data_IF_857861316656
#
_entry.id   IF_857861316656
#
_cell.length_a   1.000
_cell.length_b   1.000
_cell.length_c   1.000
_cell.angle_alpha   90.00
_cell.angle_beta   90.00
_cell.angle_gamma   90.00
#
_symmetry.space_group_name_H-M   'P 1'
#
loop_
_entity.id
_entity.type
_entity.pdbx_description
1 polymer ?
#
# COMPACT_ATOMS: atom_id res chain seq x y z
N UNK A 1 21.29 -20.83 1.29
CA UNK A 1 19.66 -20.72 2.08
C UNK A 1 19.49 -19.85 0.62
N UNK A 2 18.57 -21.34 -0.17
CA UNK A 2 17.66 -20.87 -1.09
C UNK A 2 16.35 -21.56 -0.71
N UNK A 3 16.31 -22.32 0.27
CA UNK A 3 14.56 -23.09 0.76
C UNK A 3 13.86 -22.30 1.40
N UNK A 4 13.61 -21.02 1.33
CA UNK A 4 12.53 -20.62 2.17
C UNK A 4 11.70 -20.56 1.82
N UNK A 5 10.17 -20.06 2.61
CA UNK A 5 9.21 -19.76 2.16
C UNK A 5 9.05 -18.32 0.95
N UNK A 6 8.47 -18.90 -0.05
CA UNK A 6 8.39 -17.43 -1.16
C UNK A 6 6.87 -17.04 -1.35
N UNK A 7 7.26 -15.70 -0.96
CA UNK A 7 5.73 -14.83 -1.04
C UNK A 7 6.26 -14.29 -2.65
N UNK A 8 5.40 -14.71 -3.77
CA UNK A 8 5.54 -14.06 -4.89
C UNK A 8 4.67 -13.10 -5.80
N UNK A 9 4.73 -11.96 -6.14
CA UNK A 9 4.00 -11.49 -7.33
C UNK A 9 4.68 -12.04 -8.53
N UNK A 10 3.71 -12.73 -9.42
CA UNK A 10 3.42 -13.22 -10.00
C UNK A 10 3.77 -12.53 -11.70
N UNK A 11 2.63 -11.58 -11.39
CA UNK A 11 2.66 -10.50 -12.94
C UNK A 11 4.16 -9.47 -13.15
N UNK A 12 5.07 -9.15 -11.94
CA UNK A 12 6.04 -8.63 -11.68
C UNK A 12 6.92 -9.32 -11.86
N UNK A 13 7.02 -10.91 -11.71
CA UNK A 13 7.99 -11.84 -11.49
C UNK A 13 9.47 -11.31 -10.28
N UNK A 14 8.44 -11.14 -9.08
CA UNK A 14 9.24 -10.38 -7.72
C UNK A 14 8.50 -11.49 -6.70
N UNK A 15 9.74 -11.88 -6.11
CA UNK A 15 9.60 -13.01 -4.88
C UNK A 15 10.57 -12.63 -4.24
N UNK A 16 10.03 -13.17 -2.74
CA UNK A 16 10.65 -12.34 -1.69
C UNK A 16 11.37 -13.61 -0.73
N UNK A 17 12.33 -14.50 -0.32
CA UNK A 17 12.87 -15.07 0.03
C UNK A 17 12.82 -14.72 1.89
N UNK A 18 12.23 -16.04 2.01
CA UNK A 18 11.66 -15.98 4.06
C UNK A 18 10.57 -15.22 3.95
N UNK A 19 9.73 -14.21 2.93
CA UNK A 19 8.38 -13.84 3.20
C UNK A 19 7.44 -14.56 3.50
N UNK A 20 6.55 -14.52 4.61
CA UNK A 20 5.32 -14.93 4.74
C UNK A 20 4.12 -14.22 4.01
N UNK A 21 4.16 -13.19 4.02
CA UNK A 21 3.48 -12.15 3.15
C UNK A 21 4.11 -10.74 2.18
N UNK A 22 3.68 -10.87 0.73
CA UNK A 22 4.25 -9.47 0.33
C UNK A 22 3.00 -8.94 -0.02
N UNK A 23 2.99 -7.32 -0.41
CA UNK A 23 2.18 -6.79 -0.59
C UNK A 23 2.41 -5.89 -1.11
N UNK A 24 1.58 -5.56 -2.40
CA UNK A 24 2.21 -4.51 -4.03
C UNK A 24 1.58 -3.41 -3.58
N UNK A 25 2.14 -2.24 -2.92
CA UNK A 25 1.38 -0.77 -3.13
C UNK A 25 1.70 0.09 -4.13
N UNK A 26 0.57 0.18 -5.10
CA UNK A 26 0.43 1.09 -6.10
C UNK A 26 0.54 2.38 -5.88
N UNK A 27 1.01 3.24 -6.33
CA UNK A 27 0.74 4.92 -6.49
C UNK A 27 0.47 5.36 -8.00
N UNK A 28 -0.46 5.92 -8.26
CA UNK A 28 -0.67 6.76 -9.41
C UNK A 28 -0.34 8.38 -9.10
N UNK A 29 0.35 8.81 -10.05
CA UNK A 29 0.68 10.36 -10.70
C UNK A 29 -0.56 11.19 -11.48
N UNK A 30 -1.41 11.56 -10.30
CA UNK A 30 -2.53 12.28 -10.96
C UNK A 30 -2.81 13.58 -10.36
N UNK A 31 -3.73 14.63 -11.27
CA UNK A 31 -3.92 15.86 -10.72
C UNK A 31 -4.68 15.51 -9.37
N UNK A 32 -4.46 16.75 -8.47
CA UNK A 32 -5.52 16.31 -7.37
C UNK A 32 -6.20 18.03 -7.50
N UNK A 33 -7.17 18.51 -7.10
CA UNK A 33 -8.26 19.44 -7.34
C UNK A 33 -7.87 19.76 -5.63
N UNK A 34 -7.62 20.99 -5.15
CA UNK A 34 -8.14 21.57 -4.00
C UNK A 34 -8.94 23.06 -3.73
N UNK A 35 -10.06 23.00 -3.30
CA UNK A 35 -10.65 23.77 -3.00
C UNK A 35 -10.33 24.56 -2.24
N UNK A 36 -10.34 26.17 -2.00
CA UNK A 36 -10.22 27.05 -1.16
C UNK A 36 -11.29 28.46 -1.53
N UNK A 37 -12.30 28.87 -0.16
CA UNK A 37 -13.37 29.40 -0.78
C UNK A 37 -12.52 30.66 0.27
N UNK A 38 -12.89 31.64 -0.63
CA UNK A 38 -12.41 33.22 0.04
C UNK A 38 -13.76 33.76 -0.09
N UNK A 39 -14.10 34.27 1.17
CA UNK A 39 -15.00 35.07 1.60
C UNK A 39 -14.71 36.66 1.86
N UNK A 40 -15.60 37.34 1.16
CA UNK A 40 -15.48 38.71 2.11
C UNK A 40 -15.93 38.67 2.82
N UNK A 41 -15.59 39.49 4.42
CA UNK A 41 -16.64 40.11 5.30
C UNK A 41 -17.75 41.18 5.08
N UNK A 42 -18.56 40.84 5.27
CA UNK A 42 -19.82 42.09 5.25
C UNK A 42 -20.01 42.42 6.26
N UNK A 43 -21.01 43.19 6.58
CA UNK A 43 -21.43 43.62 7.94
C UNK A 43 -22.87 44.48 7.61
N UNK A 44 -23.83 44.23 8.67
CA UNK A 44 -24.96 44.52 8.17
C UNK A 44 -25.97 44.94 9.45
N UNK A 45 -26.49 45.81 9.90
CA UNK A 45 -27.35 46.29 10.72
C UNK A 45 -28.26 45.74 10.55
N UNK A 46 -28.77 45.03 12.04
CA UNK A 46 -30.19 44.38 12.37
C UNK A 46 -30.79 44.98 13.58
N UNK A 47 -32.29 45.18 13.61
CA UNK A 47 -32.98 46.24 14.29
C UNK A 47 -33.18 44.75 15.61
N UNK A 48 -32.82 44.76 16.92
CA UNK A 48 -33.37 43.80 17.70
C UNK A 48 -34.95 44.25 18.11
N UNK A 49 -35.59 43.45 18.61
CA UNK A 49 -37.20 43.77 19.30
C UNK A 49 -37.21 44.75 20.60
N UNK A 50 -36.38 44.96 20.59
CA UNK A 50 -36.27 46.21 21.73
C UNK A 50 -36.50 47.84 21.11
N UNK A 51 -35.97 47.89 19.73
CA UNK A 51 -35.55 48.57 18.96
C UNK A 51 -34.11 49.23 18.85
N UNK A 52 -33.36 48.22 19.19
CA UNK A 52 -31.87 48.39 19.48
C UNK A 52 -31.15 47.88 18.07
N UNK A 53 -30.21 48.52 17.33
CA UNK A 53 -29.66 48.16 16.11
C UNK A 53 -28.08 47.17 16.71
N UNK A 54 -27.90 46.66 15.89
CA UNK A 54 -26.96 45.93 16.31
C UNK A 54 -26.02 45.39 14.99
N UNK A 55 -24.30 45.65 14.41
CA UNK A 55 -24.26 45.37 13.36
C UNK A 55 -23.57 43.82 13.58
N UNK A 56 -23.84 43.15 12.76
CA UNK A 56 -24.07 41.82 12.69
C UNK A 56 -22.83 41.45 11.63
N UNK A 57 -21.79 40.97 11.61
CA UNK A 57 -20.50 40.60 10.65
C UNK A 57 -20.93 39.05 10.30
N UNK A 58 -21.24 38.71 8.61
CA UNK A 58 -21.46 37.68 8.05
C UNK A 58 -20.06 37.68 6.65
N UNK A 59 -20.03 36.24 6.21
CA UNK A 59 -19.20 35.92 4.90
C UNK A 59 -20.01 36.30 3.82
N UNK A 60 -19.90 37.23 2.80
CA UNK A 60 -20.73 37.41 1.51
C UNK A 60 -19.51 36.92 0.50
N UNK A 61 -20.52 37.20 -0.68
CA UNK A 61 -19.15 37.38 -2.26
C UNK A 61 -18.10 36.00 -2.55
N UNK A 62 -18.48 34.61 -1.45
CA UNK A 62 -17.62 33.92 -1.43
C UNK A 62 -17.55 33.30 -2.76
N UNK A 63 -16.15 33.34 -3.05
CA UNK A 63 -15.65 32.52 -4.38
C UNK A 63 -14.46 30.86 -4.29
N UNK A 64 -14.95 30.17 -4.94
CA UNK A 64 -14.38 29.09 -4.73
C UNK A 64 -12.84 29.47 -5.77
N UNK A 65 -11.39 29.42 -5.26
CA UNK A 65 -10.43 29.10 -5.99
C UNK A 65 -10.06 27.66 -5.93
N UNK A 66 -9.61 27.11 -7.26
CA UNK A 66 -9.21 26.02 -7.88
C UNK A 66 -7.92 25.93 -7.86
N UNK A 67 -6.90 24.63 -6.63
CA UNK A 67 -5.94 24.78 -7.19
C UNK A 67 -5.82 23.62 -7.60
N UNK A 68 -4.81 23.27 -8.46
CA UNK A 68 -4.48 21.73 -9.51
C UNK A 68 -3.13 21.33 -9.18
N UNK A 69 -2.53 20.37 -8.10
CA UNK A 69 -1.42 19.89 -7.98
C UNK A 69 -1.25 18.70 -8.34
N UNK A 70 -0.06 17.91 -9.15
CA UNK A 70 0.27 16.43 -9.50
C UNK A 70 0.99 15.92 -8.06
N UNK A 71 0.67 15.08 -7.69
CA UNK A 71 1.10 13.87 -6.38
C UNK A 71 0.73 12.80 -7.18
N UNK A 72 1.26 11.69 -6.00
CA UNK A 72 1.07 10.34 -5.94
C UNK A 72 -0.16 10.39 -5.09
N UNK A 73 -0.67 8.94 -5.75
CA UNK A 73 -2.06 8.52 -4.98
C UNK A 73 -2.10 7.34 -4.96
N UNK A 74 -2.67 6.37 -3.72
CA UNK A 74 -2.95 5.24 -3.74
C UNK A 74 -3.94 4.91 -4.39
N UNK A 75 -4.89 5.90 -4.87
CA UNK A 75 -6.14 5.40 -5.23
C UNK A 75 -6.14 6.42 -6.73
N UNK A 76 -7.38 5.94 -7.72
CA UNK A 76 -7.63 6.81 -8.88
C UNK A 76 -8.56 7.49 -8.23
N UNK A 77 -8.21 8.95 -9.10
CA UNK A 77 -9.16 10.46 -8.92
C UNK A 77 -9.55 10.50 -10.10
N UNK A 78 -11.01 10.27 -10.66
CA UNK A 78 -11.86 10.52 -11.40
C UNK A 78 -11.83 12.26 -11.70
N UNK A 79 -11.30 12.58 -12.87
CA UNK A 79 -10.80 14.17 -12.92
C UNK A 79 -12.50 15.13 -13.93
N UNK A 80 -13.31 13.76 -13.72
CA UNK A 80 -14.44 14.43 -14.41
C UNK A 80 -15.34 14.96 -13.44
N UNK A 81 -15.01 14.97 -12.32
CA UNK A 81 -15.36 15.81 -11.54
C UNK A 81 -15.16 17.27 -10.63
N UNK A 82 -13.95 17.53 -11.56
CA UNK A 82 -13.32 18.95 -11.56
C UNK A 82 -13.30 20.16 -12.12
N UNK A 83 -13.54 21.22 -11.78
CA UNK A 83 -14.11 22.37 -12.10
C UNK A 83 -13.40 22.38 -13.97
N UNK A 84 -12.36 21.91 -13.90
CA UNK A 84 -11.43 22.26 -15.02
C UNK A 84 -11.01 20.51 -15.50
N UNK A 85 -11.77 19.79 -16.13
CA UNK A 85 -11.47 18.17 -16.20
C UNK A 85 -11.26 17.65 -17.73
N UNK A 86 -10.91 18.59 -18.46
CA UNK A 86 -10.19 18.31 -19.98
C UNK A 86 -8.48 19.23 -19.66
N UNK A 87 -8.08 20.10 -19.03
CA UNK A 87 -6.70 20.30 -18.17
C UNK A 87 -6.30 19.48 -17.65
N UNK A 88 -7.10 19.06 -16.17
CA UNK A 88 -6.90 17.98 -15.50
C UNK A 88 -6.93 16.93 -15.90
N UNK A 89 -6.77 15.85 -16.66
CA UNK A 89 -7.30 15.00 -17.35
C UNK A 89 -6.46 13.95 -16.61
N UNK A 90 -6.66 13.00 -15.68
CA UNK A 90 -6.30 12.20 -14.89
C UNK A 90 -6.53 10.30 -15.75
N UNK A 91 -5.62 9.58 -16.64
CA UNK A 91 -5.69 8.57 -17.42
C UNK A 91 -6.92 7.37 -16.14
N UNK A 92 -7.19 7.02 -16.74
CA UNK A 92 -8.33 5.90 -15.82
C UNK A 92 -7.43 4.64 -16.49
N UNK A 93 -6.16 4.39 -16.15
CA UNK A 93 -5.01 3.29 -15.94
C UNK A 93 -5.11 2.93 -14.86
N UNK A 94 -5.33 1.18 -14.86
CA UNK A 94 -5.04 0.67 -13.58
C UNK A 94 -4.87 -1.01 -14.10
N UNK A 95 -3.34 -1.12 -14.49
CA UNK A 95 -3.05 -2.08 -15.28
C UNK A 95 -2.84 -3.48 -13.82
N UNK A 96 -1.98 -3.05 -12.75
CA UNK A 96 -1.75 -3.59 -11.40
C UNK A 96 -2.33 -3.11 -10.36
N UNK A 97 -3.33 -2.89 -9.80
CA UNK A 97 -4.13 -3.06 -8.22
C UNK A 97 -2.99 -3.37 -7.24
N UNK A 98 -3.07 -2.48 -5.56
CA UNK A 98 -2.47 -2.69 -4.72
C UNK A 98 -3.41 -4.16 -4.60
N UNK A 99 -2.37 -5.22 -4.31
CA UNK A 99 -2.82 -6.39 -4.26
C UNK A 99 -1.54 -7.06 -2.65
N UNK A 100 -2.03 -7.91 -1.94
CA UNK A 100 -1.58 -8.60 -1.00
C UNK A 100 -1.43 -10.18 -1.49
N UNK A 101 -0.19 -11.06 -1.29
CA UNK A 101 0.38 -12.43 -1.86
C UNK A 101 0.54 -12.56 -0.58
N UNK A 102 0.37 -13.87 -0.19
CA UNK A 102 0.48 -15.04 0.98
C UNK A 102 1.49 -16.01 0.40
N UNK A 103 2.26 -16.57 1.52
CA UNK A 103 2.75 -17.53 0.69
C UNK A 103 1.95 -18.62 -0.10
N UNK A 104 2.36 -19.57 -1.38
CA UNK A 104 1.91 -20.33 -1.80
C UNK A 104 2.23 -21.83 -0.55
N UNK A 105 0.84 -23.04 -1.27
CA UNK A 105 0.82 -23.79 0.15
C UNK A 105 2.41 -25.02 0.13
N UNK A 106 3.46 -24.58 0.06
CA UNK A 106 4.71 -25.10 0.44
C UNK A 106 5.77 -24.11 1.16
N UNK A 107 5.55 -24.33 2.27
CA UNK A 107 6.88 -24.44 3.21
C UNK A 107 7.27 -26.02 3.85
N UNK A 108 8.31 -26.05 3.50
CA UNK A 108 9.58 -27.15 3.65
C UNK A 108 9.97 -27.05 4.72
N UNK A 109 9.82 -27.66 5.89
CA UNK A 109 10.65 -27.89 6.85
C UNK A 109 10.77 -26.68 7.95
N UNK A 110 10.15 -27.20 9.20
CA UNK A 110 9.51 -26.27 9.88
C UNK A 110 10.07 -27.05 11.78
N UNK A 111 11.15 -26.63 12.80
CA UNK A 111 11.68 -27.22 13.65
C UNK A 111 10.67 -27.25 15.10
N UNK A 112 9.83 -28.60 15.05
CA UNK A 112 8.68 -28.25 16.29
C UNK A 112 9.09 -28.25 17.57
N UNK A 113 9.38 -27.96 18.59
CA UNK A 113 10.33 -27.91 19.67
C UNK A 113 9.34 -28.63 21.24
N UNK A 114 8.22 -29.40 20.62
CA UNK A 114 7.02 -30.08 22.01
C UNK A 114 7.77 -31.52 22.15
N UNK A 115 8.91 -30.94 22.97
CA UNK A 115 9.39 -32.11 24.21
C UNK A 115 9.04 -33.99 23.91
N UNK A 116 9.44 -34.41 22.76
CA UNK A 116 9.63 -35.30 21.70
C UNK A 116 10.55 -35.52 20.82
N UNK A 117 11.68 -36.03 20.85
CA UNK A 117 12.42 -36.38 20.01
C UNK A 117 12.33 -35.64 18.18
N UNK A 118 13.48 -34.74 18.22
CA UNK A 118 13.02 -33.50 17.08
C UNK A 118 12.46 -34.59 15.61
N UNK A 119 11.53 -35.21 15.47
CA UNK A 119 11.23 -34.89 13.85
C UNK A 119 10.75 -34.10 13.19
N UNK A 120 11.60 -33.28 12.14
CA UNK A 120 11.33 -32.69 11.36
C UNK A 120 10.00 -32.50 10.60
N UNK A 121 9.02 -31.88 10.92
CA UNK A 121 7.72 -32.57 10.17
C UNK A 121 7.92 -31.31 8.95
N UNK A 122 7.35 -31.54 7.61
CA UNK A 122 7.37 -30.64 6.76
C UNK A 122 5.71 -30.16 7.17
N UNK A 123 5.54 -28.70 6.73
CA UNK A 123 4.37 -28.31 6.87
C UNK A 123 3.86 -27.50 5.80
N UNK A 124 2.27 -27.49 5.77
CA UNK A 124 2.07 -26.26 5.03
C UNK A 124 1.15 -25.75 5.72
N UNK A 125 1.48 -24.47 5.61
CA UNK A 125 0.81 -23.43 6.09
C UNK A 125 -0.49 -22.72 4.60
N UNK A 126 -1.39 -22.53 5.45
CA UNK A 126 -2.46 -22.15 5.11
C UNK A 126 -2.81 -20.77 4.65
N UNK A 127 -3.03 -20.40 3.12
CA UNK A 127 -2.75 -18.92 2.64
C UNK A 127 -4.14 -17.50 4.07
N UNK A 128 -5.37 -18.35 4.50
CA UNK A 128 -5.57 -18.15 5.51
C UNK A 128 -5.11 -17.71 6.99
N UNK A 129 -4.44 -18.41 7.46
CA UNK A 129 -3.44 -18.12 9.00
C UNK A 129 -2.82 -17.07 8.01
N UNK A 130 -1.38 -17.16 7.49
CA UNK A 130 -0.75 -16.29 6.97
C UNK A 130 -1.68 -14.77 6.56
N UNK A 131 -2.60 -14.43 5.74
CA UNK A 131 -3.71 -13.48 6.04
C UNK A 131 -4.18 -12.83 7.50
N UNK A 132 -3.85 -13.31 8.26
CA UNK A 132 -4.01 -13.18 9.77
C UNK A 132 -2.69 -12.39 10.38
N UNK A 133 -1.54 -12.90 9.84
CA UNK A 133 -0.17 -12.45 10.51
C UNK A 133 -0.25 -11.16 11.41
N UNK A 134 -0.03 -11.12 12.36
CA UNK A 134 0.09 -10.02 13.14
C UNK A 134 1.48 -9.02 13.02
N UNK A 135 2.30 -8.74 12.00
CA UNK A 135 3.49 -8.00 11.73
C UNK A 135 3.44 -6.75 11.10
N UNK A 136 4.42 -5.94 11.64
CA UNK A 136 4.37 -4.63 10.72
C UNK A 136 4.68 -5.07 9.11
N UNK A 137 4.61 -4.07 8.26
CA UNK A 137 5.04 -3.97 7.12
C UNK A 137 5.90 -3.28 6.92
N UNK A 138 6.93 -3.84 6.39
CA UNK A 138 8.75 -3.25 6.64
C UNK A 138 8.64 -3.09 4.72
N UNK A 139 9.27 -1.97 4.33
CA UNK A 139 9.29 -1.43 3.24
C UNK A 139 10.39 -2.26 2.65
N UNK A 140 10.57 -2.88 0.81
CA UNK A 140 11.34 -3.55 0.73
C UNK A 140 12.13 -2.63 -0.37
N UNK A 141 13.66 -3.12 -0.20
CA UNK A 141 14.31 -1.87 -1.34
C UNK A 141 15.68 -2.74 -2.15
N UNK A 142 15.54 -2.56 -3.47
CA UNK A 142 16.61 -3.37 -4.16
C UNK A 142 17.82 -2.46 -4.37
N UNK A 143 19.13 -2.96 -3.81
CA UNK A 143 20.20 -1.78 -3.73
C UNK A 143 21.27 -2.72 -4.36
N UNK A 144 22.32 -2.86 -5.04
CA UNK A 144 23.64 -3.09 -5.40
C UNK A 144 23.89 -3.70 -3.91
N UNK A 145 24.27 -5.49 -3.97
CA UNK A 145 24.71 -5.88 -2.71
C UNK A 145 23.68 -6.22 -1.75
N UNK A 146 22.75 -5.58 -1.71
CA UNK A 146 21.67 -5.83 -0.68
C UNK A 146 22.04 -4.96 0.35
N UNK A 147 23.06 -3.91 0.40
CA UNK A 147 23.78 -3.42 1.34
C UNK A 147 23.21 -1.55 1.23
N UNK A 148 22.40 -1.18 1.65
CA UNK A 148 22.10 0.38 2.14
C UNK A 148 23.40 1.00 1.55
N UNK A 149 23.70 2.32 0.77
CA UNK A 149 24.59 3.14 0.82
C UNK A 149 24.48 3.93 1.72
N UNK A 150 25.60 4.00 1.89
CA UNK A 150 25.74 5.37 3.50
C UNK A 150 25.12 6.32 3.31
N UNK A 151 24.20 6.98 4.02
CA UNK A 151 23.46 8.33 3.93
C UNK A 151 23.80 8.73 5.43
N UNK A 152 24.50 10.20 5.43
CA UNK A 152 24.79 10.95 6.72
C UNK A 152 23.64 11.12 7.25
N UNK A 153 22.86 11.72 6.19
CA UNK A 153 21.55 11.86 7.09
C UNK A 153 20.52 11.03 7.90
N UNK A 154 20.66 9.65 7.08
CA UNK A 154 20.49 8.42 7.83
C UNK A 154 21.00 8.33 8.84
N UNK A 155 22.14 8.66 9.25
CA UNK A 155 22.97 7.87 10.05
C UNK A 155 22.95 9.24 11.26
N UNK A 156 22.69 10.25 10.66
CA UNK A 156 22.24 10.98 11.85
C UNK A 156 21.07 11.18 12.79
N UNK A 157 20.16 10.36 11.81
CA UNK A 157 18.90 10.51 12.32
C UNK A 157 18.58 9.00 12.59
N UNK A 158 18.86 8.02 12.34
CA UNK A 158 19.07 6.79 12.84
C UNK A 158 18.16 5.96 14.33
N UNK A 159 18.75 7.17 15.41
CA UNK A 159 18.71 6.91 16.82
C UNK A 159 17.06 7.51 17.04
N UNK A 160 16.62 8.21 16.00
CA UNK A 160 14.94 8.97 16.78
C UNK A 160 14.37 8.42 14.94
N UNK A 161 14.51 7.44 14.43
CA UNK A 161 14.05 6.85 13.08
C UNK A 161 14.58 6.16 12.45
N UNK A 162 14.33 4.94 13.13
CA UNK A 162 14.91 4.05 13.01
C UNK A 162 14.70 2.93 11.98
N UNK A 163 15.71 2.97 10.76
CA UNK A 163 15.07 2.42 8.88
C UNK A 163 14.94 0.71 9.30
N UNK A 164 13.41 0.55 9.63
CA UNK A 164 12.68 -0.80 8.88
C UNK A 164 12.40 -1.03 7.82
N UNK A 165 13.31 -0.75 6.84
CA UNK A 165 13.06 -0.79 5.29
C UNK A 165 14.02 -2.43 5.49
N UNK A 166 13.60 -3.46 4.79
CA UNK A 166 14.11 -4.00 4.29
C UNK A 166 15.15 -4.74 2.93
N UNK A 167 16.42 -4.72 2.86
CA UNK A 167 17.37 -4.47 1.53
C UNK A 167 17.27 -5.89 0.72
N UNK A 168 17.31 -5.95 -0.15
CA UNK A 168 17.65 -6.95 -0.91
C UNK A 168 18.35 -6.80 -2.36
N UNK A 169 19.22 -7.54 -2.31
CA UNK A 169 19.92 -7.30 -3.99
C UNK A 169 19.24 -7.58 -4.75
N UNK A 170 19.82 -6.00 -5.78
CA UNK A 170 19.28 -5.92 -7.38
C UNK A 170 19.09 -7.15 -8.06
N UNK A 171 20.40 -8.14 -8.16
CA UNK A 171 20.22 -9.46 -9.33
C UNK A 171 19.08 -10.07 -8.67
N UNK A 172 18.27 -10.50 -7.38
CA UNK A 172 17.36 -11.29 -7.75
C UNK A 172 15.80 -10.56 -8.49
N UNK A 173 16.29 -9.51 -9.04
CA UNK A 173 15.24 -8.89 -10.04
C UNK A 173 15.87 -9.35 -11.52
N UNK A 174 16.28 -9.74 -11.48
CA UNK A 174 17.37 -10.36 -13.13
C UNK A 174 15.69 -11.17 -14.20
N UNK A 175 14.82 -11.79 -13.42
CA UNK A 175 13.96 -11.90 -14.20
C UNK A 175 12.52 -11.02 -14.37
N UNK A 176 12.36 -9.95 -13.84
CA UNK A 176 11.58 -8.99 -14.19
C UNK A 176 11.58 -7.97 -15.12
N UNK A 177 11.91 -7.62 -16.14
CA UNK A 177 11.93 -7.55 -17.44
C UNK A 177 10.97 -8.13 -17.95
N UNK A 178 11.62 -9.95 -18.18
CA UNK A 178 10.69 -10.78 -18.54
C UNK A 178 9.15 -10.72 -18.39
N UNK A 179 8.51 -10.05 -17.22
CA UNK A 179 7.56 -10.23 -16.36
C UNK A 179 6.66 -9.65 -17.01
N UNK A 180 5.05 -9.95 -16.98
CA UNK A 180 4.19 -9.95 -17.47
C UNK A 180 3.80 -8.37 -17.39
N UNK A 181 4.09 -7.80 -16.29
CA UNK A 181 3.65 -6.36 -16.10
C UNK A 181 4.49 -5.53 -16.91
N UNK A 182 6.30 -6.02 -17.00
CA UNK A 182 7.32 -5.04 -18.04
C UNK A 182 7.08 -5.29 -19.54
N UNK A 183 6.23 -6.39 -19.73
CA UNK A 183 6.42 -6.64 -21.39
C UNK A 183 4.88 -5.73 -22.07
N UNK A 184 3.90 -5.75 -20.75
CA UNK A 184 2.46 -4.77 -21.28
C UNK A 184 2.53 -3.81 -20.68
N UNK A 185 2.72 -3.11 -19.59
CA UNK A 185 2.67 -2.06 -18.76
C UNK A 185 3.74 -1.37 -19.02
N UNK A 186 5.14 -1.88 -19.21
CA UNK A 186 6.80 -1.22 -19.40
C UNK A 186 6.66 -0.85 -17.94
N UNK A 187 6.95 -1.50 -16.79
CA UNK A 187 6.82 -2.05 -15.31
C UNK A 187 8.68 -1.94 -15.81
N UNK A 188 9.69 -1.12 -15.12
CA UNK A 188 11.05 -0.88 -14.76
C UNK A 188 11.39 -0.65 -13.37
N UNK A 189 12.28 -1.32 -13.19
CA UNK A 189 13.09 -1.15 -11.70
C UNK A 189 13.45 0.56 -11.94
N UNK A 190 13.25 0.92 -10.82
CA UNK A 190 14.06 2.96 -11.50
C UNK A 190 15.37 2.59 -10.12
N UNK A 191 15.05 1.78 -8.73
CA UNK A 191 16.05 1.70 -7.50
C UNK A 191 16.14 2.95 -6.72
N UNK A 192 15.44 3.90 -7.00
CA UNK A 192 15.04 5.31 -5.81
C UNK A 192 14.35 4.70 -5.15
N UNK A 193 14.58 3.94 -3.93
CA UNK A 193 13.68 3.59 -2.88
C UNK A 193 12.26 2.86 -3.08
N UNK A 194 13.12 1.57 -3.72
CA UNK A 194 12.38 0.32 -4.11
C UNK A 194 11.25 0.15 -4.92
N UNK A 195 11.29 1.46 -5.92
CA UNK A 195 10.36 1.85 -7.09
C UNK A 195 9.89 0.84 -8.24
N UNK A 196 9.53 0.24 -9.00
CA UNK A 196 8.68 -0.18 -10.43
C UNK A 196 8.14 1.29 -10.82
N UNK A 197 8.45 1.59 -12.35
CA UNK A 197 7.90 2.81 -12.70
C UNK A 197 7.15 2.35 -14.06
N UNK A 198 5.93 2.41 -14.47
CA UNK A 198 5.31 2.37 -15.72
C UNK A 198 5.43 4.09 -15.98
N UNK A 199 6.22 4.34 -16.96
CA UNK A 199 4.99 6.13 -17.21
C UNK A 199 4.33 5.92 -18.85
N UNK A 200 3.22 7.22 -18.41
CA UNK A 200 2.49 6.73 -19.26
C UNK A 200 2.82 7.76 -20.81
N UNK A 201 1.95 6.84 -21.58
CA UNK A 201 2.28 7.23 -23.16
C UNK A 201 1.04 7.63 -23.24
N UNK A 202 0.66 8.84 -23.85
CA UNK A 202 -0.45 8.87 -24.41
C UNK A 202 -0.65 8.83 -26.11
N UNK A 203 -2.01 8.46 -26.51
CA UNK A 203 -2.18 8.27 -27.51
C UNK A 203 -1.98 9.32 -28.62
N UNK A 204 -1.79 9.34 -29.80
CA UNK A 204 -1.89 11.11 -30.30
C UNK A 204 -3.29 11.27 -30.55
N UNK A 205 -4.61 9.88 -30.62
CA UNK A 205 -5.51 11.00 -30.18
C UNK A 205 -5.94 11.68 -29.09
N UNK A 206 -5.71 10.99 -28.28
CA UNK A 206 -6.04 11.18 -26.34
C UNK A 206 -5.44 12.68 -26.56
N UNK A 207 -3.74 12.80 -27.11
CA UNK A 207 -3.63 14.56 -26.92
C UNK A 207 -3.62 15.22 -27.99
N UNK A 208 -4.57 15.46 -29.04
CA UNK A 208 -5.34 16.13 -30.09
C UNK A 208 -6.59 16.20 -28.88
N UNK A 209 -7.50 15.42 -28.40
CA UNK A 209 -8.63 15.80 -27.77
C UNK A 209 -8.17 16.45 -26.32
N UNK A 210 -7.15 16.24 -25.79
CA UNK A 210 -6.81 16.97 -24.77
C UNK A 210 -6.47 18.56 -24.97
N UNK A 211 -5.61 18.77 -26.19
CA UNK A 211 -5.57 19.95 -27.19
C UNK A 211 -7.04 20.85 -27.45
N UNK A 212 -8.04 20.18 -27.76
CA UNK A 212 -9.01 20.52 -28.34
C UNK A 212 -10.30 20.96 -27.32
N UNK A 213 -10.13 20.09 -25.94
CA UNK A 213 -10.96 20.65 -24.89
C UNK A 213 -10.29 21.44 -24.48
N UNK A 214 -8.91 21.68 -23.63
CA UNK A 214 -8.53 22.59 -23.76
C UNK A 214 -8.22 24.17 -24.06
N UNK A 215 -8.54 23.54 -25.53
CA UNK A 215 -9.36 25.22 -26.23
C UNK A 215 -10.55 25.62 -25.79
N UNK A 216 -11.11 24.76 -25.99
CA UNK A 216 -12.88 24.84 -25.65
C UNK A 216 -13.22 25.57 -24.20
N UNK A 217 -12.28 25.21 -22.92
CA UNK A 217 -12.25 25.30 -21.89
C UNK A 217 -11.72 26.92 -21.82
N UNK A 218 -10.95 27.61 -22.88
CA UNK A 218 -10.13 28.48 -22.70
C UNK A 218 -8.70 28.50 -21.16
N UNK A 219 -9.20 27.29 -21.35
CA UNK A 219 -7.74 27.33 -20.33
C UNK A 219 -6.27 27.05 -21.11
N UNK A 220 -5.99 27.39 -22.23
CA UNK A 220 -4.72 27.15 -23.21
C UNK A 220 -3.68 28.41 -23.32
N UNK A 221 -4.00 29.37 -22.12
CA UNK A 221 -3.16 29.77 -21.20
C UNK A 221 -3.21 30.56 -20.43
N UNK A 222 -3.64 29.27 -19.29
CA UNK A 222 -3.25 29.17 -17.70
C UNK A 222 -1.98 28.89 -17.60
N UNK A 223 -0.95 29.45 -17.15
CA UNK A 223 0.01 29.73 -16.64
C UNK A 223 0.54 28.25 -15.86
N UNK A 224 0.13 27.39 -16.04
CA UNK A 224 0.71 26.00 -14.86
C UNK A 224 1.77 26.13 -14.15
N UNK A 225 1.80 26.31 -12.91
CA UNK A 225 3.13 26.28 -12.10
C UNK A 225 3.57 25.12 -11.94
N UNK A 226 2.07 24.12 -12.19
CA UNK A 226 2.56 22.73 -11.58
C UNK A 226 3.05 22.09 -12.33
N UNK A 227 3.34 22.35 -13.97
CA UNK A 227 4.49 21.62 -14.89
C UNK A 227 5.79 22.32 -14.90
N UNK A 228 6.09 23.57 -13.67
CA UNK A 228 7.77 23.80 -13.38
C UNK A 228 8.11 22.53 -12.74
N UNK A 229 7.60 21.78 -11.75
CA UNK A 229 7.52 21.24 -11.26
C UNK A 229 7.91 19.68 -11.36
N UNK A 230 8.95 19.38 -12.12
CA UNK A 230 9.25 17.55 -12.52
C UNK A 230 8.76 16.42 -11.36
N UNK A 231 7.83 16.11 -11.07
CA UNK A 231 7.82 15.23 -10.03
C UNK A 231 7.06 14.32 -10.64
N UNK A 232 6.03 13.86 -11.43
CA UNK A 232 5.73 13.18 -12.53
C UNK A 232 4.77 13.79 -13.63
N UNK A 233 4.19 12.84 -14.21
CA UNK A 233 3.63 12.82 -15.27
C UNK A 233 1.65 12.38 -14.90
N UNK A 234 1.08 13.13 -15.04
CA UNK A 234 -0.18 12.89 -14.67
C UNK A 234 -0.68 11.54 -15.66
N UNK A 235 -1.03 10.03 -15.05
CA UNK A 235 -1.06 8.30 -15.73
C UNK A 235 0.25 7.74 -15.21
N UNK A 236 1.39 8.43 -15.10
CA UNK A 236 2.58 7.55 -14.51
C UNK A 236 2.36 6.78 -13.30
N UNK A 237 2.38 5.15 -13.69
CA UNK A 237 2.16 4.68 -12.13
C UNK A 237 3.58 4.25 -11.39
N UNK A 238 3.54 4.20 -10.30
CA UNK A 238 5.30 3.49 -9.86
C UNK A 238 4.40 2.23 -8.81
N UNK A 239 5.01 1.26 -8.35
CA UNK A 239 4.92 0.28 -7.32
C UNK A 239 5.63 0.03 -6.76
N UNK A 240 5.84 0.08 -5.14
CA UNK A 240 6.83 -0.85 -4.18
C UNK A 240 5.77 -2.12 -3.69
N UNK A 241 6.95 -2.47 -2.93
CA UNK A 241 6.30 -3.46 -2.12
C UNK A 241 6.87 -3.37 -0.46
N UNK A 242 6.18 -4.57 0.23
CA UNK A 242 6.24 -4.28 1.32
C UNK A 242 6.28 -5.52 1.42
N UNK A 243 6.96 -6.45 2.96
CA UNK A 243 6.79 -7.72 3.86
C UNK A 243 6.46 -7.90 5.11
N UNK A 244 6.12 -8.80 5.30
CA UNK A 244 5.92 -9.47 6.48
C UNK A 244 6.88 -10.84 6.66
N UNK A 245 7.80 -10.37 7.42
CA UNK A 245 9.04 -11.61 7.24
C UNK A 245 9.40 -11.51 8.52
N UNK A 246 8.45 -12.35 9.37
CA UNK A 246 9.45 -12.61 10.85
C UNK A 246 10.48 -13.41 11.23
N UNK A 247 11.40 -14.00 11.97
CA UNK A 247 12.45 -14.01 12.24
C UNK A 247 11.79 -15.79 13.02
N UNK A 248 10.81 -15.57 13.62
CA UNK A 248 10.19 -16.52 14.73
C UNK A 248 8.78 -16.61 14.31
N UNK A 249 7.83 -17.42 14.39
CA UNK A 249 6.46 -17.40 14.39
C UNK A 249 6.13 -18.29 15.32
N UNK A 250 4.19 -18.05 16.10
CA UNK A 250 4.00 -19.00 16.97
C UNK A 250 2.55 -18.71 16.38
N UNK A 251 1.90 -20.31 16.05
CA UNK A 251 0.80 -20.40 15.67
C UNK A 251 -0.11 -20.98 16.35
N UNK A 252 -1.01 -21.20 16.66
CA UNK A 252 -2.31 -21.98 17.16
C UNK A 252 -3.19 -22.43 16.14
N UNK A 253 -3.01 -23.55 15.97
CA UNK A 253 -4.14 -24.46 14.04
C UNK A 253 -4.40 -25.74 14.53
N UNK A 254 -5.56 -26.19 14.27
CA UNK A 254 -5.24 -27.54 13.63
C UNK A 254 -4.75 -28.18 12.53
N UNK A 255 -4.16 -29.18 13.26
CA UNK A 255 -2.61 -29.98 12.50
C UNK A 255 -3.65 -31.49 11.79
N UNK A 256 -4.00 -31.43 10.76
CA UNK A 256 -3.94 -32.44 9.44
C UNK A 256 -3.25 -33.26 9.15
N UNK A 257 -3.25 -34.51 9.02
CA UNK A 257 -2.18 -35.43 8.01
C UNK A 257 -2.84 -34.97 6.58
N UNK A 258 -1.54 -34.86 5.69
CA UNK A 258 -2.41 -35.02 4.24
C UNK A 258 -1.94 -35.92 3.76
N UNK A 259 -2.54 -36.97 3.69
CA UNK A 259 -2.01 -38.29 2.89
C UNK A 259 -1.41 -39.59 3.64
N UNK A 260 -0.86 -40.43 2.59
CA UNK A 260 0.14 -41.82 3.40
C UNK A 260 1.48 -40.28 3.56
N UNK A 261 1.44 -39.29 3.26
CA UNK A 261 3.16 -38.84 3.45
C UNK A 261 2.66 -37.88 4.82
N UNK A 262 4.00 -38.10 5.90
CA UNK A 262 4.19 -37.93 7.04
C UNK A 262 4.36 -36.00 6.84
N UNK A 263 3.09 -35.64 6.25
CA UNK A 263 3.15 -34.06 5.63
C UNK A 263 1.63 -33.37 6.82
N UNK A 264 1.89 -32.41 7.47
CA UNK A 264 1.28 -31.65 8.40
C UNK A 264 0.74 -30.61 7.18
N UNK A 265 -0.95 -30.52 7.59
CA UNK A 265 -1.67 -28.96 7.16
C UNK A 265 -2.01 -28.58 8.34
N UNK A 266 -1.44 -26.86 8.59
CA UNK A 266 -2.15 -26.05 9.96
C UNK A 266 -3.26 -25.69 9.35
N UNK A 267 -4.61 -26.23 9.77
CA UNK A 267 -5.56 -25.71 9.09
C UNK A 267 -6.54 -24.62 10.40
N UNK A 268 -7.48 -23.53 10.09
CA UNK A 268 -8.14 -22.98 11.13
C UNK A 268 -8.46 -24.05 12.12
N UNK A 269 -9.42 -24.07 13.21
CA UNK A 269 -9.89 -24.72 14.50
C UNK A 269 -11.52 -23.98 13.65
N UNK A 270 -12.22 -24.93 13.67
CA UNK A 270 -13.76 -24.43 13.46
C UNK A 270 -14.31 -24.40 14.88
N UNK A 271 -15.43 -24.14 15.32
CA UNK A 271 -15.72 -24.34 16.53
C UNK A 271 -17.03 -24.58 16.12
N UNK A 272 -18.21 -25.42 17.41
CA UNK A 272 -19.04 -25.96 16.89
C UNK A 272 -20.10 -24.39 16.81
N UNK A 273 -19.80 -23.24 16.59
CA UNK A 273 -20.65 -21.94 16.41
C UNK A 273 -20.42 -21.27 15.40
N UNK A 274 -19.39 -21.95 14.39
CA UNK A 274 -19.34 -21.57 12.72
C UNK A 274 -18.25 -20.48 12.90
N UNK A 275 -17.39 -20.34 13.85
CA UNK A 275 -16.27 -19.45 13.81
C UNK A 275 -14.96 -20.22 13.67
N UNK A 276 -14.07 -19.43 12.62
CA UNK A 276 -13.00 -20.45 12.82
C UNK A 276 -11.90 -19.45 13.79
N UNK A 277 -11.12 -19.94 14.21
CA UNK A 277 -9.64 -19.79 15.23
C UNK A 277 -8.41 -20.24 14.46
N UNK A 278 -7.77 -18.87 14.44
CA UNK A 278 -6.55 -19.50 13.77
C UNK A 278 -6.05 -18.17 14.06
N UNK A 279 -4.41 -18.68 14.71
CA UNK A 279 -3.90 -17.78 15.54
C UNK A 279 -2.50 -17.55 15.03
N UNK A 280 -1.93 -16.36 14.25
CA UNK A 280 -0.39 -16.49 14.09
C UNK A 280 0.33 -15.50 14.47
N UNK A 281 1.39 -15.33 15.39
CA UNK A 281 1.90 -14.09 15.45
C UNK A 281 3.58 -14.27 15.64
N UNK A 282 4.41 -13.03 15.29
CA UNK A 282 4.99 -12.96 15.33
C UNK A 282 6.31 -13.13 16.81
N UNK A 283 7.37 -13.62 16.78
CA UNK A 283 8.09 -14.14 17.69
C UNK A 283 7.63 -15.54 18.23
N UNK A 284 8.56 -15.70 20.18
CA UNK A 284 7.91 -16.77 20.46
C UNK A 284 6.69 -16.11 21.75
N UNK A 285 5.89 -17.22 21.63
CA UNK A 285 4.62 -16.39 21.84
C UNK A 285 4.18 -17.65 22.40
N UNK A 286 3.92 -17.89 23.94
CA UNK A 286 2.73 -19.20 24.38
C UNK A 286 0.89 -18.86 24.00
N UNK A 287 0.87 -20.22 24.10
CA UNK A 287 -0.85 -20.07 23.62
C UNK A 287 -1.71 -19.15 24.11
N UNK A 288 -1.03 -19.21 25.79
CA UNK A 288 -2.42 -18.40 26.24
C UNK A 288 -2.10 -17.05 25.87
N UNK A 289 -0.43 -16.15 26.08
CA UNK A 289 -0.73 -14.87 25.38
C UNK A 289 -1.29 -14.61 23.80
N UNK A 290 -0.98 -15.37 22.92
CA UNK A 290 -1.95 -15.12 21.88
C UNK A 290 -3.39 -15.20 22.00
N UNK A 291 -3.71 -16.31 22.86
CA UNK A 291 -5.40 -16.33 23.40
C UNK A 291 -5.75 -15.15 24.37
N UNK A 292 -4.70 -14.45 24.96
CA UNK A 292 -4.77 -12.90 25.75
C UNK A 292 -5.47 -12.15 24.99
N UNK A 293 -4.10 -12.12 24.04
CA UNK A 293 -3.84 -10.47 23.13
C UNK A 293 -4.76 -10.55 22.36
N UNK A 294 -5.66 -11.98 21.64
CA UNK A 294 -7.01 -11.25 21.20
C UNK A 294 -7.66 -11.02 21.69
N UNK A 295 -8.04 -12.03 22.36
CA UNK A 295 -9.44 -11.29 23.72
C UNK A 295 -9.01 -9.61 24.33
N UNK A 296 -8.06 -8.97 24.74
CA UNK A 296 -7.77 -7.63 24.69
C UNK A 296 -8.65 -6.91 23.39
N UNK A 297 -7.79 -7.58 22.12
CA UNK A 297 -8.10 -6.78 21.29
C UNK A 297 -9.80 -7.05 20.94
N UNK A 298 -10.59 -7.58 21.24
CA UNK A 298 -11.64 -7.85 20.85
C UNK A 298 -12.51 -7.28 21.61
N UNK A 299 -12.38 -6.97 22.86
CA UNK A 299 -12.95 -6.04 23.88
C UNK A 299 -12.52 -4.42 23.00
N UNK A 300 -10.92 -4.48 22.85
CA UNK A 300 -11.18 -2.50 22.02
C UNK A 300 -12.01 -2.60 21.13
N UNK A 301 -12.18 -3.76 20.43
CA UNK A 301 -13.21 -3.05 19.14
C UNK A 301 -14.80 -3.17 18.93
N UNK A 302 -15.33 -3.60 20.45
CA UNK A 302 -16.71 -3.57 21.07
C UNK A 302 -16.88 -1.72 22.19
N UNK A 303 -16.65 -0.87 21.65
CA UNK A 303 -17.16 0.34 21.91
C UNK A 303 -18.16 0.41 21.18
N UNK A 304 -19.53 0.21 21.77
CA UNK A 304 -20.56 0.77 21.50
C UNK A 304 -21.15 2.09 22.04
N UNK A 305 -20.97 3.36 21.03
CA UNK A 305 -21.22 4.29 21.61
C UNK A 305 -22.80 4.54 22.02
N UNK A 306 -23.18 5.65 23.52
CA UNK A 306 -24.28 5.43 23.93
C UNK A 306 -24.69 6.31 23.30
#
# INVERSE_FOLDING_TARGET
>A
FTEGPLAKDDDMGVGVPGALALKRNTEYCQWQEHITERCEKCSRTVRAKDGSEATETYNCNCVNQYHYVKSWQPRLIHSMLFDQPAAHHNPQRDPLPSRKFTIGTSMRDVLWSGGVEMNRVPFVLEGALVSNLRVGWRKIDWVVGGIPQPSWWRNMFARWFPDVTRYEEVGQLSGTELSHAAQRDNFVYVGQGGYFYSPFVSSNFENMLKYFLQYLEGSLFDWQFGDLMPSCTAGDIRISYQVQDPEDVSIVARVETIGNKNIARLAPIHTSMGTSLSLLYAGERSTTEMIEAEAERSRSFTYVPR
#
